data_IF_614977179735
#
_entry.id   IF_614977179735
#
_cell.length_a   1.000
_cell.length_b   1.000
_cell.length_c   1.000
_cell.angle_alpha   90.00
_cell.angle_beta   90.00
_cell.angle_gamma   90.00
#
_symmetry.space_group_name_H-M   'P 1'
#
loop_
_entity.id
_entity.type
_entity.pdbx_description
1 polymer ?
#
# COMPACT_ATOMS: atom_id res chain seq x y z
N UNK A 1 -10.64 13.34 9.49
CA UNK A 1 -9.88 12.64 8.70
C UNK A 1 -8.79 13.52 8.47
N UNK A 2 -7.46 12.71 8.25
CA UNK A 2 -6.50 13.73 7.90
C UNK A 2 -6.11 12.59 6.40
N UNK A 3 -5.91 13.60 5.59
CA UNK A 3 -4.96 13.03 4.76
C UNK A 3 -4.15 13.89 3.91
N UNK A 4 -3.14 12.51 3.78
CA UNK A 4 -1.27 13.15 3.80
C UNK A 4 -0.68 12.77 1.89
N UNK A 5 0.04 13.53 1.47
CA UNK A 5 0.87 12.61 0.67
C UNK A 5 2.27 12.48 0.86
N UNK A 6 2.51 11.06 1.21
CA UNK A 6 3.92 10.80 1.94
C UNK A 6 4.90 10.37 0.89
N UNK A 7 6.21 11.14 1.24
CA UNK A 7 7.21 10.79 0.11
C UNK A 7 7.81 9.44 0.01
N UNK A 8 8.49 9.34 -1.16
CA UNK A 8 8.92 8.08 -1.01
C UNK A 8 10.49 8.11 -0.25
N UNK A 9 10.74 7.10 0.17
CA UNK A 9 11.74 6.70 1.48
C UNK A 9 11.21 6.92 2.85
N UNK A 10 10.10 7.34 3.04
CA UNK A 10 9.22 7.05 4.26
C UNK A 10 8.80 6.21 4.67
N UNK A 11 9.13 5.78 5.84
CA UNK A 11 8.42 4.07 6.07
C UNK A 11 6.87 4.50 6.68
N UNK A 12 6.05 3.60 6.89
CA UNK A 12 4.64 4.11 7.35
C UNK A 12 4.68 3.56 8.55
N UNK A 13 5.55 2.09 8.96
CA UNK A 13 5.69 1.88 10.09
C UNK A 13 7.17 1.62 10.63
N UNK A 14 7.41 1.88 12.16
CA UNK A 14 8.31 1.13 12.02
C UNK A 14 8.86 -0.21 12.63
N UNK A 15 9.89 -0.32 12.35
CA UNK A 15 10.86 -1.89 12.47
C UNK A 15 11.93 -2.02 12.81
N UNK A 16 12.54 -3.08 12.39
CA UNK A 16 14.62 -3.31 12.26
C UNK A 16 15.11 -2.65 11.26
N UNK A 17 15.73 -1.55 11.49
CA UNK A 17 16.41 -0.72 10.99
C UNK A 17 15.44 0.90 10.37
N UNK A 18 14.29 1.26 10.94
CA UNK A 18 13.23 2.44 10.58
C UNK A 18 13.52 3.34 12.00
N UNK A 19 14.35 4.46 11.56
CA UNK A 19 14.50 5.46 13.07
C UNK A 19 13.46 5.94 13.15
N UNK A 20 12.77 6.24 11.45
CA UNK A 20 11.59 7.77 11.82
C UNK A 20 10.21 7.10 10.56
N UNK A 21 9.15 6.95 11.61
CA UNK A 21 8.11 6.75 10.46
C UNK A 21 7.08 7.34 11.22
N UNK A 22 5.89 7.20 10.11
CA UNK A 22 5.10 7.99 9.58
C UNK A 22 3.58 7.55 11.00
N UNK A 23 3.74 6.70 11.34
CA UNK A 23 2.92 6.61 12.30
C UNK A 23 3.44 6.88 13.66
N UNK A 24 4.73 6.79 13.69
CA UNK A 24 5.03 7.56 15.04
C UNK A 24 4.98 9.13 14.87
N UNK A 25 5.38 9.87 13.67
CA UNK A 25 5.33 11.29 13.74
C UNK A 25 3.82 11.31 13.83
N UNK A 26 2.62 11.22 13.42
CA UNK A 26 1.36 10.72 13.83
C UNK A 26 0.93 10.62 15.41
N UNK A 27 1.66 10.16 15.91
CA UNK A 27 1.26 10.04 17.29
C UNK A 27 2.09 11.14 18.08
N UNK A 28 2.87 11.94 17.66
CA UNK A 28 2.95 13.36 17.85
C UNK A 28 1.56 14.28 17.98
N UNK A 29 0.79 13.62 16.65
CA UNK A 29 -0.20 14.63 16.73
C UNK A 29 -1.71 14.23 17.52
N UNK A 30 -1.22 14.56 19.10
CA UNK A 30 -2.11 13.58 20.09
C UNK A 30 -3.08 15.33 20.76
N UNK A 31 -4.45 15.02 20.48
CA UNK A 31 -5.27 15.77 20.76
C UNK A 31 -5.44 16.23 22.35
N UNK A 32 -6.15 17.48 22.39
CA UNK A 32 -5.87 17.72 24.01
C UNK A 32 -6.29 16.80 25.12
N UNK A 33 -7.09 15.58 24.63
CA UNK A 33 -7.84 14.11 25.33
C UNK A 33 -6.85 13.59 25.24
N UNK A 34 -5.26 13.17 24.76
CA UNK A 34 -4.47 12.66 24.28
C UNK A 34 -4.51 11.27 23.80
N UNK A 35 -5.76 11.79 22.57
CA UNK A 35 -6.02 10.77 21.46
C UNK A 35 -4.82 10.77 20.52
N UNK A 36 -4.33 10.07 19.99
CA UNK A 36 -3.45 9.91 18.76
C UNK A 36 -4.24 9.49 17.85
N UNK A 37 -3.58 10.14 16.39
CA UNK A 37 -4.27 9.75 14.89
C UNK A 37 -3.08 8.45 14.81
N UNK A 38 -4.15 7.73 14.12
CA UNK A 38 -3.94 6.32 13.72
C UNK A 38 -3.93 6.52 12.00
N UNK A 39 -2.94 5.26 11.33
CA UNK A 39 -3.06 5.40 9.76
C UNK A 39 -3.87 4.16 9.43
N UNK A 40 -4.76 4.15 8.38
CA UNK A 40 -5.78 3.25 8.19
C UNK A 40 -5.18 2.27 6.95
N UNK A 41 -4.17 2.49 6.63
CA UNK A 41 -3.65 1.59 5.96
C UNK A 41 -2.43 1.75 5.51
N UNK A 42 -1.50 1.38 4.72
CA UNK A 42 0.11 1.10 4.63
C UNK A 42 0.43 1.51 3.28
N UNK A 43 1.18 2.44 2.89
CA UNK A 43 2.17 2.07 1.22
C UNK A 43 3.66 1.57 2.20
N UNK A 44 4.09 0.84 0.67
CA UNK A 44 5.23 0.76 0.83
C UNK A 44 6.59 1.80 1.22
N UNK A 45 7.77 1.51 1.95
CA UNK A 45 9.15 2.89 2.36
C UNK A 45 8.87 3.81 0.77
N UNK A 46 9.40 2.92 -0.31
CA UNK A 46 9.56 3.71 -1.81
C UNK A 46 8.27 4.35 -2.48
N UNK A 47 6.99 3.48 -2.23
CA UNK A 47 5.99 4.11 -2.66
C UNK A 47 5.43 5.75 -2.18
N UNK A 48 5.25 6.50 -3.25
CA UNK A 48 4.74 7.60 -2.47
C UNK A 48 3.36 7.73 -2.90
N UNK A 49 2.60 8.98 -2.41
CA UNK A 49 0.92 9.44 -2.51
C UNK A 49 0.06 9.20 -1.47
N UNK A 50 -1.01 9.00 -1.51
CA UNK A 50 -2.05 9.07 -0.55
C UNK A 50 -2.25 8.46 0.40
N UNK A 51 -1.93 9.29 1.69
CA UNK A 51 -2.28 8.01 2.99
C UNK A 51 -3.07 8.61 4.05
N UNK A 52 -4.15 7.71 4.29
CA UNK A 52 -5.20 8.30 5.39
C UNK A 52 -5.17 7.83 7.11
N UNK A 53 -5.38 8.92 7.48
CA UNK A 53 -4.85 8.60 9.00
C UNK A 53 -6.69 9.02 9.95
N UNK A 54 -6.85 8.09 11.03
CA UNK A 54 -8.34 8.83 11.84
C UNK A 54 -7.73 9.38 13.08
N UNK A 55 -8.23 10.44 13.17
CA UNK A 55 -7.88 11.22 14.37
C UNK A 55 -8.53 11.39 15.52
N UNK A 56 -10.09 10.41 15.75
CA UNK A 56 -11.06 9.80 16.59
C UNK A 56 -11.03 8.45 16.19
N UNK A 57 -11.44 7.71 17.31
CA UNK A 57 -11.40 6.36 17.02
C UNK A 57 -12.61 5.98 16.62
N UNK A 58 -14.14 7.13 16.32
CA UNK A 58 -15.15 6.94 15.42
C UNK A 58 -14.76 6.56 13.83
N UNK A 59 -13.39 7.85 13.25
CA UNK A 59 -13.14 7.71 11.98
C UNK A 59 -12.15 6.70 11.73
N UNK A 60 -11.03 6.28 12.44
CA UNK A 60 -10.03 5.48 12.35
C UNK A 60 -11.02 3.71 12.16
N UNK A 61 -11.87 3.86 13.35
CA UNK A 61 -12.69 2.65 12.71
C UNK A 61 -13.89 2.52 11.44
N UNK A 62 -14.11 3.62 11.03
CA UNK A 62 -14.82 3.50 9.96
C UNK A 62 -13.68 3.94 8.41
N UNK A 63 -13.30 3.67 8.78
CA UNK A 63 -11.98 4.21 7.60
C UNK A 63 -11.19 2.42 7.48
N UNK A 64 -10.78 1.67 8.84
CA UNK A 64 -10.22 0.98 8.41
C UNK A 64 -11.75 -1.07 8.40
N UNK A 65 -12.95 -0.29 8.31
CA UNK A 65 -14.17 -0.87 7.91
C UNK A 65 -14.16 -0.45 6.47
N UNK A 66 -14.16 0.28 5.44
CA UNK A 66 -13.90 0.72 4.36
C UNK A 66 -12.93 0.04 3.39
N UNK A 67 -11.32 -0.02 3.62
CA UNK A 67 -10.47 -0.82 3.54
C UNK A 67 -10.85 -2.14 3.70
N UNK A 68 -11.23 -2.37 4.60
CA UNK A 68 -12.06 -4.14 5.06
C UNK A 68 -12.80 -4.55 4.03
N UNK A 69 -14.17 -3.58 3.60
CA UNK A 69 -14.91 -3.63 2.88
C UNK A 69 -14.58 -3.84 1.24
N UNK A 70 -13.46 -3.14 1.12
CA UNK A 70 -13.09 -2.79 -0.36
C UNK A 70 -13.55 -1.63 -0.97
N UNK A 71 -14.66 -0.99 -0.55
CA UNK A 71 -15.03 -0.43 -1.12
C UNK A 71 -14.42 1.01 -1.07
N UNK A 72 -13.09 1.26 -0.69
CA UNK A 72 -12.27 2.31 -0.89
C UNK A 72 -11.15 1.85 -2.45
N UNK A 73 -12.06 2.42 -3.56
CA UNK A 73 -11.20 3.00 -4.84
C UNK A 73 -9.64 3.48 -4.68
N UNK A 74 -8.62 2.89 -5.10
CA UNK A 74 -6.92 3.08 -4.88
C UNK A 74 -6.40 2.86 -6.82
N UNK A 75 -5.69 4.30 -6.78
CA UNK A 75 -5.44 4.56 -7.99
C UNK A 75 -4.16 4.56 -7.67
N UNK A 76 -3.11 3.79 -8.62
CA UNK A 76 -1.48 4.16 -8.15
C UNK A 76 -1.07 4.10 -9.87
N UNK A 77 0.07 4.84 -9.96
CA UNK A 77 0.53 5.44 -11.74
C UNK A 77 2.04 4.46 -11.08
N UNK A 78 2.17 3.58 -12.18
CA UNK A 78 3.50 3.29 -12.05
C UNK A 78 4.05 2.70 -13.52
N UNK A 79 5.55 3.18 -13.25
CA UNK A 79 5.74 2.86 -14.81
C UNK A 79 6.81 1.27 -14.83
N UNK A 80 6.57 0.66 -15.85
CA UNK A 80 6.86 -0.51 -16.00
C UNK A 80 7.86 -0.99 -17.02
N UNK A 81 8.83 -2.15 -17.04
CA UNK A 81 9.95 -1.62 -18.06
C UNK A 81 9.09 -3.26 -18.79
N UNK A 82 9.89 -3.24 -20.24
CA UNK A 82 9.49 -4.36 -21.27
C UNK A 82 8.24 -3.83 -22.06
N UNK A 83 7.83 -2.51 -22.37
CA UNK A 83 7.03 -1.86 -22.72
C UNK A 83 5.93 -2.01 -22.66
N UNK A 84 4.72 -1.69 -23.17
CA UNK A 84 3.04 -2.04 -22.70
C UNK A 84 2.95 -3.74 -22.06
N UNK A 85 2.42 -3.06 -21.15
CA UNK A 85 1.21 -5.04 -20.99
C UNK A 85 0.63 -5.36 -22.35
N UNK A 86 0.66 -7.00 -22.57
CA UNK A 86 -0.79 -6.62 -23.59
C UNK A 86 -1.20 -8.18 -23.05
N UNK A 87 -2.70 -7.66 -22.69
CA UNK A 87 -3.28 -6.62 -23.32
C UNK A 87 -3.18 -5.30 -22.96
N UNK A 88 -3.15 -4.12 -23.21
CA UNK A 88 -3.33 -2.82 -22.71
C UNK A 88 -3.53 -2.45 -21.61
N UNK A 89 -4.65 -3.47 -21.38
CA UNK A 89 -6.01 -3.34 -20.36
C UNK A 89 -6.29 -4.31 -19.36
N UNK A 90 -6.43 -4.95 -18.27
CA UNK A 90 -6.99 -6.16 -17.92
C UNK A 90 -7.04 -6.34 -15.96
N UNK A 91 -7.45 -7.55 -15.94
CA UNK A 91 -7.21 -7.94 -14.34
C UNK A 91 -5.97 -9.06 -13.87
N UNK A 92 -5.13 -8.66 -13.53
CA UNK A 92 -4.07 -9.48 -12.65
C UNK A 92 -4.63 -10.12 -11.68
N UNK A 93 -5.01 -11.69 -11.09
CA UNK A 93 -5.22 -12.01 -10.45
C UNK A 93 -4.36 -13.36 -9.80
N UNK A 94 -3.58 -13.33 -8.53
CA UNK A 94 -2.75 -14.07 -8.42
C UNK A 94 -2.99 -14.32 -6.93
N UNK A 95 -2.54 -15.93 -6.07
CA UNK A 95 -2.40 -15.31 -4.93
C UNK A 95 -1.20 -15.45 -4.59
N UNK A 96 -0.88 -14.69 -2.88
CA UNK A 96 0.44 -14.26 -2.73
C UNK A 96 0.33 -14.91 -1.45
N UNK A 97 2.32 -15.07 -0.66
CA UNK A 97 2.79 -15.85 0.15
C UNK A 97 3.49 -14.92 0.78
N UNK A 98 3.37 -15.22 1.71
CA UNK A 98 4.72 -14.17 2.75
C UNK A 98 5.53 -15.11 3.25
N UNK A 99 6.62 -15.01 3.17
CA UNK A 99 8.37 -15.47 3.21
C UNK A 99 9.42 -14.71 4.22
N UNK A 100 9.90 -15.15 5.19
CA UNK A 100 10.82 -14.68 5.46
C UNK A 100 12.27 -15.33 5.04
N UNK A 101 13.03 -13.98 4.68
CA UNK A 101 14.52 -14.65 4.14
C UNK A 101 15.64 -13.47 4.89
N UNK A 102 16.32 -14.41 5.02
CA UNK A 102 17.79 -13.41 5.94
C UNK A 102 17.19 -12.03 7.24
N UNK A 103 15.68 -12.63 7.73
CA UNK A 103 14.79 -11.67 8.41
C UNK A 103 14.09 -10.54 8.16
N UNK A 104 14.12 -10.40 6.27
CA UNK A 104 13.15 -9.91 5.69
C UNK A 104 12.02 -10.78 5.33
N UNK A 105 10.69 -9.80 5.58
CA UNK A 105 9.66 -10.12 5.09
C UNK A 105 9.46 -9.87 3.53
N UNK A 106 9.38 -11.14 2.55
CA UNK A 106 9.04 -11.20 1.63
C UNK A 106 7.32 -10.87 1.02
N UNK A 107 7.29 -10.37 0.35
CA UNK A 107 5.82 -11.59 -0.72
C UNK A 107 6.14 -11.59 -2.10
N UNK A 108 5.86 -12.42 -2.57
CA UNK A 108 5.54 -13.11 -3.91
C UNK A 108 4.35 -13.77 -4.39
N UNK A 109 4.34 -14.34 -5.80
CA UNK A 109 3.24 -15.14 -6.11
C UNK A 109 3.51 -16.77 -5.68
N UNK A 110 2.10 -16.99 -5.60
CA UNK A 110 2.31 -17.89 -4.18
C UNK A 110 2.44 -19.38 -5.44
N UNK A 111 2.77 -20.63 -5.22
CA UNK A 111 2.87 -21.63 -6.05
C UNK A 111 1.16 -22.31 -5.66
N UNK A 112 0.79 -23.18 -6.20
CA UNK A 112 -0.09 -24.16 -6.40
C UNK A 112 -0.82 -25.11 -5.06
N UNK A 113 0.30 -25.36 -4.58
CA UNK A 113 0.15 -26.05 -3.26
C UNK A 113 0.78 -25.29 -1.84
N UNK A 114 1.01 -24.33 -2.18
CA UNK A 114 1.33 -23.34 -1.35
C UNK A 114 0.45 -22.56 -0.49
N UNK A 115 0.56 -22.89 1.00
CA UNK A 115 -0.62 -22.47 2.38
C UNK A 115 -0.04 -22.27 3.39
N UNK A 116 -0.32 -21.19 4.36
CA UNK A 116 -1.58 -19.73 3.75
C UNK A 116 -0.85 -19.36 2.22
N UNK A 117 -2.23 -18.80 1.79
CA UNK A 117 -2.12 -17.93 0.62
C UNK A 117 -3.19 -17.38 0.31
N UNK A 118 -3.28 -15.61 0.09
CA UNK A 118 -3.92 -14.74 0.24
C UNK A 118 -4.20 -14.36 -1.83
N UNK A 119 -5.85 -14.62 -1.91
CA UNK A 119 -5.56 -14.00 -2.93
C UNK A 119 -5.76 -12.02 -2.76
N UNK A 120 -5.14 -11.85 -3.93
CA UNK A 120 -4.62 -10.70 -4.71
C UNK A 120 -5.28 -10.52 -6.17
N UNK A 121 -6.19 -9.22 -6.51
CA UNK A 121 -6.54 -9.10 -7.50
C UNK A 121 -5.87 -7.22 -7.83
N UNK A 122 -5.89 -7.19 -9.06
CA UNK A 122 -5.04 -5.92 -9.01
C UNK A 122 -5.54 -5.53 -10.74
N UNK A 123 -6.49 -4.63 -11.17
CA UNK A 123 -6.85 -4.16 -12.51
C UNK A 123 -5.70 -2.93 -12.94
N UNK A 124 -5.49 -3.16 -14.15
CA UNK A 124 -4.14 -1.89 -14.63
C UNK A 124 -4.95 -1.71 -15.98
N UNK A 125 -4.57 -0.58 -16.49
CA UNK A 125 -4.76 -0.10 -17.99
C UNK A 125 -3.43 0.75 -18.07
N UNK A 126 -2.96 0.66 -19.14
CA UNK A 126 -1.59 1.28 -19.94
C UNK A 126 -2.24 2.91 -20.07
N UNK A 127 -1.64 3.81 -20.02
CA UNK A 127 -1.88 5.19 -20.21
C UNK A 127 -0.74 5.16 -21.13
N UNK A 128 0.48 5.37 -21.36
CA UNK A 128 1.18 5.98 -22.36
C UNK A 128 2.28 4.41 -22.20
N UNK A 129 3.39 4.64 -23.46
CA UNK A 129 4.23 3.57 -23.84
C UNK A 129 5.37 3.94 -24.80
N UNK A 130 6.16 3.32 -24.74
CA UNK A 130 7.46 3.27 -25.70
C UNK A 130 8.15 2.01 -25.68
N UNK A 131 8.66 1.47 -26.58
CA UNK A 131 9.10 0.38 -26.61
C UNK A 131 10.02 -0.59 -24.98
N UNK A 132 10.85 0.18 -24.77
CA UNK A 132 11.72 -0.26 -23.22
C UNK A 132 10.31 -0.17 -21.85
N UNK A 133 9.37 0.78 -22.13
CA UNK A 133 8.75 1.40 -20.52
C UNK A 133 6.90 1.33 -21.27
N UNK A 134 5.84 1.40 -19.83
CA UNK A 134 4.83 2.02 -19.68
C UNK A 134 4.06 2.39 -18.34
N UNK A 135 4.04 3.70 -18.35
CA UNK A 135 2.96 3.90 -17.47
C UNK A 135 1.76 3.78 -17.56
N UNK A 136 1.43 2.99 -16.32
CA UNK A 136 0.24 2.36 -16.15
C UNK A 136 -0.59 2.74 -14.69
N UNK A 137 -1.90 2.39 -14.90
CA UNK A 137 -2.68 2.99 -13.54
C UNK A 137 -3.56 1.39 -13.18
#
# INVERSE_FOLDING_TARGET
MLVFDKPAGLSVQGGSGVEISLDEMLAQFTDRKGRQSRLAHRLDRETSGVIVAGRTPSAIAALNQAFADRITEKTYLAIVCGGAPHPVEGVLTTSLVKQKLRGVDLVRAARPSESPAWAAETAYRTLAATEAAALVE
#
